data_IF_411758121594
#
_entry.id   IF_411758121594
#
_cell.length_a   1.000
_cell.length_b   1.000
_cell.length_c   1.000
_cell.angle_alpha   90.00
_cell.angle_beta   90.00
_cell.angle_gamma   90.00
#
_symmetry.space_group_name_H-M   'P 1'
#
loop_
_entity.id
_entity.type
_entity.pdbx_description
1 polymer ?
#
# COMPACT_ATOMS: atom_id res chain seq x y z
N UNK A 1 -20.79 -15.85 -25.41
CA UNK A 1 -21.08 -16.06 -23.54
C UNK A 1 -20.02 -15.75 -22.86
N UNK A 2 -20.03 -14.58 -22.42
CA UNK A 2 -18.83 -13.97 -21.09
C UNK A 2 -18.90 -14.72 -19.72
N UNK A 3 -18.02 -15.67 -19.30
CA UNK A 3 -17.89 -16.29 -17.84
C UNK A 3 -17.59 -15.22 -16.96
N UNK A 4 -18.30 -13.70 -16.20
CA UNK A 4 -18.06 -13.26 -15.41
C UNK A 4 -17.67 -13.83 -14.24
N UNK A 5 -16.79 -14.38 -13.52
CA UNK A 5 -16.42 -14.93 -11.89
C UNK A 5 -17.05 -14.14 -11.08
N UNK A 6 -18.38 -13.95 -10.71
CA UNK A 6 -18.96 -13.22 -9.85
C UNK A 6 -18.52 -14.02 -8.24
N UNK A 7 -17.35 -13.98 -7.71
CA UNK A 7 -17.20 -14.75 -6.38
C UNK A 7 -16.17 -13.49 -6.08
N UNK A 8 -16.21 -12.94 -4.68
CA UNK A 8 -14.90 -11.79 -4.12
C UNK A 8 -14.52 -12.54 -3.61
N UNK A 9 -14.86 -14.02 -3.49
CA UNK A 9 -13.95 -14.99 -2.46
C UNK A 9 -12.70 -15.83 -2.62
N UNK A 10 -13.31 -16.18 -4.50
CA UNK A 10 -12.21 -16.66 -4.83
C UNK A 10 -10.68 -15.99 -5.00
N UNK A 11 -10.87 -14.34 -4.87
CA UNK A 11 -9.78 -13.68 -4.25
C UNK A 11 -8.97 -14.25 -3.02
N UNK A 12 -9.42 -14.62 -2.64
CA UNK A 12 -9.00 -14.67 -0.82
C UNK A 12 -8.29 -15.91 -0.41
N UNK A 13 -8.20 -16.85 -1.46
CA UNK A 13 -7.83 -18.43 -0.99
C UNK A 13 -6.42 -18.26 -1.56
N UNK A 14 -5.97 -16.98 -2.31
CA UNK A 14 -4.14 -16.88 -3.20
C UNK A 14 -3.45 -15.99 -2.38
N UNK A 15 -4.35 -15.01 -1.20
CA UNK A 15 -3.74 -14.81 -0.32
C UNK A 15 -2.79 -14.87 0.35
N UNK A 16 -3.36 -15.78 1.04
CA UNK A 16 -2.61 -16.34 2.53
C UNK A 16 -1.01 -16.94 1.79
N UNK A 17 -0.83 -17.62 0.69
CA UNK A 17 0.19 -17.80 -0.29
C UNK A 17 1.68 -16.74 -0.61
N UNK A 18 0.84 -15.41 -1.13
CA UNK A 18 1.68 -14.31 -1.11
C UNK A 18 2.19 -13.62 -0.59
N UNK A 19 1.05 -13.32 0.79
CA UNK A 19 1.54 -13.03 2.15
C UNK A 19 2.82 -13.41 2.72
N UNK A 20 2.73 -15.18 2.93
CA UNK A 20 4.33 -15.52 3.44
C UNK A 20 4.85 -15.35 1.95
N UNK A 21 5.32 -15.25 0.98
CA UNK A 21 6.26 -14.81 -0.09
C UNK A 21 6.72 -13.82 -0.21
N UNK A 22 6.07 -12.90 0.17
CA UNK A 22 6.60 -11.52 0.27
C UNK A 22 6.84 -11.08 1.71
N UNK A 23 6.89 -11.85 2.97
CA UNK A 23 7.93 -11.93 4.36
C UNK A 23 8.56 -12.30 4.17
N UNK A 24 8.39 -13.43 3.30
CA UNK A 24 9.90 -14.47 3.32
C UNK A 24 11.13 -13.54 2.01
N UNK A 25 10.58 -12.45 1.47
CA UNK A 25 11.40 -11.67 0.72
C UNK A 25 11.58 -10.53 1.42
N UNK A 26 10.87 -10.02 2.21
CA UNK A 26 11.23 -8.69 2.87
C UNK A 26 12.34 -9.08 3.67
N UNK A 27 12.57 -10.31 4.86
CA UNK A 27 13.14 -11.34 5.36
C UNK A 27 14.63 -11.32 5.00
N UNK A 28 14.78 -11.80 3.59
CA UNK A 28 15.96 -12.05 3.16
C UNK A 28 16.66 -10.56 2.19
N UNK A 29 16.09 -9.07 2.63
CA UNK A 29 16.70 -8.28 2.55
C UNK A 29 17.62 -7.64 3.65
N UNK A 30 19.04 -7.20 3.00
CA UNK A 30 19.48 -6.45 4.15
C UNK A 30 19.21 -5.40 4.48
N UNK A 31 19.34 -5.23 5.82
CA UNK A 31 19.02 -4.42 7.11
C UNK A 31 18.70 -2.76 6.58
N UNK A 32 19.38 -2.01 5.65
CA UNK A 32 19.90 -0.93 5.04
C UNK A 32 18.22 -0.37 4.18
N UNK A 33 18.34 -1.96 3.33
CA UNK A 33 17.38 -1.69 1.98
C UNK A 33 16.13 -1.82 2.90
N UNK A 34 15.67 -2.73 4.01
CA UNK A 34 14.38 -2.46 4.66
C UNK A 34 14.18 -1.27 5.41
N UNK A 35 15.26 -0.27 6.03
CA UNK A 35 15.31 0.69 6.51
C UNK A 35 14.88 1.86 5.67
N UNK A 36 15.14 1.85 4.16
CA UNK A 36 14.83 2.51 3.00
C UNK A 36 13.38 2.72 2.50
N UNK A 37 12.85 1.53 2.85
CA UNK A 37 11.87 1.01 2.21
C UNK A 37 10.61 1.58 3.15
N UNK A 38 10.81 1.24 4.59
CA UNK A 38 10.66 1.67 5.67
C UNK A 38 10.17 3.40 5.40
N UNK A 39 10.87 4.00 5.06
CA UNK A 39 10.25 5.20 4.78
C UNK A 39 9.52 5.94 3.58
N UNK A 40 8.14 6.00 4.02
CA UNK A 40 6.83 6.49 2.98
C UNK A 40 7.58 7.82 2.59
N UNK A 41 6.98 8.14 1.42
CA UNK A 41 6.78 9.13 0.69
C UNK A 41 5.89 10.40 1.86
N UNK A 42 6.50 11.35 1.87
CA UNK A 42 5.93 12.27 2.87
C UNK A 42 4.23 12.38 2.31
N UNK A 43 4.10 12.04 1.22
CA UNK A 43 2.53 12.54 0.54
C UNK A 43 1.96 10.74 0.75
N UNK A 44 2.45 10.09 0.42
CA UNK A 44 1.97 8.84 0.73
C UNK A 44 1.39 8.25 2.14
N UNK A 45 2.53 8.74 3.07
CA UNK A 45 2.24 8.31 4.63
C UNK A 45 0.79 9.33 5.16
N UNK A 46 0.73 10.72 4.60
CA UNK A 46 -0.35 11.21 4.73
C UNK A 46 -1.91 10.55 4.23
N UNK A 47 -1.71 10.04 2.81
CA UNK A 47 -2.83 9.48 2.61
C UNK A 47 -3.32 7.89 3.22
N UNK A 48 -2.09 7.61 3.87
CA UNK A 48 -2.08 6.18 4.73
C UNK A 48 -2.56 6.93 5.96
N UNK A 49 -2.39 7.98 6.82
CA UNK A 49 -2.99 8.40 7.63
C UNK A 49 -4.28 8.73 7.54
N UNK A 50 -4.79 8.98 6.84
CA UNK A 50 -6.26 9.25 6.58
C UNK A 50 -6.77 8.27 6.30
N UNK A 51 -6.57 7.11 5.55
CA UNK A 51 -7.00 6.06 5.59
C UNK A 51 -7.30 5.18 6.91
N UNK A 52 -5.91 5.41 7.60
CA UNK A 52 -6.16 4.88 9.06
C UNK A 52 -7.13 5.46 9.74
N UNK A 53 -7.27 6.61 9.33
CA UNK A 53 -8.39 7.21 10.57
C UNK A 53 -9.76 7.14 10.03
N UNK A 54 -9.64 6.93 8.67
CA UNK A 54 -11.20 6.48 8.51
C UNK A 54 -11.73 5.22 8.54
N UNK A 55 -11.03 4.40 8.90
CA UNK A 55 -10.84 3.06 9.43
C UNK A 55 -11.38 2.90 10.91
N UNK A 56 -10.21 3.79 11.41
CA UNK A 56 -10.14 3.87 13.25
C UNK A 56 -11.41 4.87 13.59
N UNK A 57 -11.88 5.75 13.12
CA UNK A 57 -12.47 6.73 13.48
C UNK A 57 -11.59 8.15 13.66
N UNK A 58 -12.35 9.06 14.32
CA UNK A 58 -12.44 10.32 14.34
C UNK A 58 -11.79 10.60 16.19
N UNK A 59 -10.60 10.07 16.98
CA UNK A 59 -10.08 10.48 18.03
C UNK A 59 -8.61 11.40 18.51
N UNK A 60 -9.06 12.64 19.32
CA UNK A 60 -8.16 13.00 18.98
C UNK A 60 -6.66 12.41 19.65
N UNK A 61 -5.96 12.26 19.18
CA UNK A 61 -4.62 11.52 20.08
C UNK A 61 -3.75 12.69 20.63
N UNK A 62 -4.09 13.57 20.99
CA UNK A 62 -3.30 14.66 22.14
C UNK A 62 -4.36 14.32 23.21
N UNK A 63 -5.48 14.01 23.39
CA UNK A 63 -6.37 14.11 24.83
C UNK A 63 -6.63 11.97 25.01
N UNK A 64 -6.24 11.32 24.21
CA UNK A 64 -6.60 10.08 24.85
C UNK A 64 -5.51 8.65 24.20
N UNK A 65 -5.25 7.96 25.28
CA UNK A 65 -4.48 7.03 24.86
C UNK A 65 -5.00 6.12 24.49
N UNK A 66 -4.92 5.97 23.17
CA UNK A 66 -5.65 5.19 21.75
C UNK A 66 -5.09 3.58 21.93
N UNK A 67 -6.21 2.46 22.61
CA UNK A 67 -5.51 1.19 22.51
C UNK A 67 -6.50 0.85 21.47
N UNK A 68 -6.41 -0.15 20.55
CA UNK A 68 -7.45 -0.52 19.36
C UNK A 68 -6.90 -2.34 19.43
N UNK A 69 -8.07 -2.81 20.04
CA UNK A 69 -8.16 -4.02 19.75
C UNK A 69 -9.35 -4.52 18.88
N UNK A 70 -8.65 -5.72 18.32
CA UNK A 70 -9.34 -6.34 17.11
C UNK A 70 -8.84 -7.27 16.86
N UNK A 71 -9.77 -8.27 16.05
CA UNK A 71 -9.15 -9.97 15.81
C UNK A 71 -7.93 -9.95 14.63
N UNK A 72 -7.50 -10.82 15.17
CA UNK A 72 -6.26 -11.19 14.54
C UNK A 72 -7.15 -11.15 12.66
N UNK A 73 -8.11 -11.76 12.28
CA UNK A 73 -8.85 -11.98 10.84
C UNK A 73 -8.90 -10.31 10.60
N UNK A 74 -9.69 -9.68 11.39
CA UNK A 74 -9.89 -8.04 10.86
C UNK A 74 -8.37 -6.86 10.77
N UNK A 75 -7.40 -7.56 11.57
CA UNK A 75 -6.50 -6.84 11.00
C UNK A 75 -5.77 -7.28 10.22
N UNK A 76 -5.49 -8.51 9.88
CA UNK A 76 -4.75 -8.90 8.49
C UNK A 76 -5.24 -8.49 7.92
N UNK A 77 -6.96 -8.69 7.34
CA UNK A 77 -7.54 -7.83 6.68
C UNK A 77 -7.21 -5.82 6.49
N UNK A 78 -6.87 -5.30 7.30
CA UNK A 78 -6.52 -4.09 6.97
C UNK A 78 -5.31 -4.17 6.70
N UNK A 79 -4.32 -4.83 7.33
CA UNK A 79 -2.76 -5.28 6.75
C UNK A 79 -2.72 -5.49 5.59
N UNK A 80 -3.49 -6.58 4.36
CA UNK A 80 -3.54 -6.54 3.23
C UNK A 80 -3.69 -5.60 2.49
N UNK A 81 -5.14 -5.01 2.86
CA UNK A 81 -5.48 -3.91 2.25
C UNK A 81 -4.57 -2.26 2.12
N UNK A 82 -4.03 -1.94 3.23
CA UNK A 82 -2.41 -1.27 3.29
C UNK A 82 -1.83 -1.60 2.07
N UNK A 83 -0.95 -3.04 2.16
CA UNK A 83 -0.34 -3.19 1.46
C UNK A 83 -0.90 -3.09 0.00
N UNK A 84 -1.32 -3.58 -0.41
CA UNK A 84 -2.66 -3.14 -1.71
C UNK A 84 -2.60 -1.70 -2.19
N UNK A 85 -2.75 -1.15 -1.10
CA UNK A 85 -3.42 0.38 -1.32
C UNK A 85 -1.40 0.69 -2.06
N UNK A 86 -0.76 0.94 -0.98
CA UNK A 86 0.95 0.82 -0.90
C UNK A 86 1.36 0.67 -2.51
N UNK A 87 0.89 -0.65 -2.57
CA UNK A 87 1.51 -1.24 -4.25
C UNK A 87 0.85 -0.06 -5.12
N UNK A 88 -0.67 -0.11 -5.28
CA UNK A 88 -1.05 0.80 -6.81
C UNK A 88 -0.61 2.42 -6.62
N UNK A 89 0.02 2.65 -4.98
CA UNK A 89 0.38 4.52 -5.31
C UNK A 89 1.78 4.09 -5.72
N UNK A 90 2.58 3.24 -5.48
CA UNK A 90 4.07 2.81 -5.90
C UNK A 90 3.75 3.00 -7.39
N UNK A 91 2.92 1.97 -8.14
CA UNK A 91 2.70 2.03 -9.49
C UNK A 91 1.94 3.16 -10.12
N UNK A 92 1.79 4.11 -9.48
CA UNK A 92 0.91 5.31 -9.95
C UNK A 92 2.29 6.45 -9.92
N UNK A 93 2.88 6.28 -8.85
CA UNK A 93 4.18 6.73 -8.83
C UNK A 93 5.32 6.57 -9.89
N UNK A 94 5.58 5.46 -10.35
CA UNK A 94 6.19 5.29 -11.34
C UNK A 94 5.89 5.72 -12.72
N UNK A 95 4.76 5.71 -12.96
CA UNK A 95 3.44 6.21 -14.25
C UNK A 95 3.97 7.24 -14.37
N UNK A 96 3.53 8.43 -13.25
CA UNK A 96 3.50 9.67 -13.14
C UNK A 96 5.30 10.23 -13.14
N UNK A 97 6.22 9.40 -12.34
CA UNK A 97 7.60 9.82 -12.96
C UNK A 97 8.08 9.80 -14.26
N UNK A 98 7.30 8.71 -15.26
CA UNK A 98 7.52 8.16 -16.86
C UNK A 98 7.40 9.10 -17.66
N UNK A 99 5.56 9.47 -17.29
CA UNK A 99 5.36 10.80 -17.76
C UNK A 99 5.92 11.99 -18.06
N UNK A 100 6.25 12.31 -16.50
CA UNK A 100 7.14 13.67 -16.89
C UNK A 100 8.67 13.71 -17.59
N UNK A 101 9.29 12.38 -17.60
CA UNK A 101 10.19 12.29 -18.15
C UNK A 101 10.21 12.43 -19.75
N UNK A 102 9.09 11.69 -20.39
CA UNK A 102 8.74 11.92 -21.44
C UNK A 102 8.70 13.07 -22.20
N UNK A 103 7.92 13.83 -21.35
CA UNK A 103 7.24 15.29 -21.21
C UNK A 103 8.54 16.18 -21.00
N UNK A 104 9.44 16.33 -20.51
CA UNK A 104 10.95 16.85 -20.45
C UNK A 104 11.29 16.59 -21.80
N UNK A 105 11.62 15.13 -22.33
CA UNK A 105 12.20 14.91 -23.37
C UNK A 105 11.48 15.49 -25.08
N UNK A 106 10.08 15.48 -24.68
CA UNK A 106 9.41 16.28 -25.66
C UNK A 106 9.88 17.83 -25.87
N UNK A 107 9.74 18.44 -24.61
CA UNK A 107 10.28 20.01 -24.49
C UNK A 107 11.43 20.34 -24.99
N UNK A 108 12.29 18.98 -24.56
CA UNK A 108 14.16 20.28 -25.26
C UNK A 108 14.11 19.33 -26.59
N UNK A 109 13.06 18.62 -27.46
CA UNK A 109 13.07 18.95 -29.18
C UNK A 109 12.32 19.69 -29.75
N UNK A 110 11.38 20.71 -28.96
CA UNK A 110 10.66 21.57 -29.99
C UNK A 110 11.28 23.10 -29.31
N UNK A 111 13.12 23.13 -28.90
CA UNK A 111 13.41 24.10 -28.36
C UNK A 111 15.02 24.22 -29.31
#
# INVERSE_FOLDING_TARGET
MNNLPSNPSEYSADQSSIDNLLWQYVQSLNPDTVAQLSKPEPKVAQIMEQNLRGMLGNLPPEHFGMTITTSRENFGQMLASAMMSGYFLHQAKQRMELDKSIQTLHSSRDS
#
